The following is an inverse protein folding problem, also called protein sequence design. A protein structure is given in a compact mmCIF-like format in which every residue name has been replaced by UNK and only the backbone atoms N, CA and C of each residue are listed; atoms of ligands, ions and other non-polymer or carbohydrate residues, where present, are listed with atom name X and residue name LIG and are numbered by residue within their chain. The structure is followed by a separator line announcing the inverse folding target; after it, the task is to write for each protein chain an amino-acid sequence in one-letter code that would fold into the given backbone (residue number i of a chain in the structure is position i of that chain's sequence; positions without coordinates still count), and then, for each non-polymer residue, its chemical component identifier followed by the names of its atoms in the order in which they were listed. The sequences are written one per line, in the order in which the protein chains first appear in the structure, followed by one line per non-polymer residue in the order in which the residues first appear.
data_IF_632554384635
#
_entry.id   IF_632554384635
#
_cell.length_a   1.000
_cell.length_b   1.000
_cell.length_c   1.000
_cell.angle_alpha   90.00
_cell.angle_beta   90.00
_cell.angle_gamma   90.00
#
_symmetry.space_group_name_H-M   'P 1'
#
loop_
_entity.id
_entity.type
_entity.pdbx_description
1 polymer ?
#
# COMPACT_ATOMS: atom_id res chain seq x y z
N UNK A 1 29.47 24.49 11.11
CA UNK A 1 28.39 23.95 11.19
C UNK A 1 28.26 22.37 10.51
N UNK A 2 28.22 21.33 11.92
CA UNK A 2 27.33 20.24 11.18
C UNK A 2 26.08 20.38 10.90
N UNK A 3 25.79 20.06 9.74
CA UNK A 3 24.27 19.91 9.00
C UNK A 3 23.95 18.51 9.58
N UNK A 4 22.90 18.83 10.77
CA UNK A 4 22.27 17.66 11.27
C UNK A 4 21.20 17.35 9.93
N UNK A 5 21.26 16.35 9.20
CA UNK A 5 20.28 15.28 8.44
C UNK A 5 19.70 14.29 9.54
N UNK A 6 18.26 15.00 9.86
CA UNK A 6 17.30 14.89 10.65
C UNK A 6 16.71 13.10 9.89
N UNK A 7 17.40 12.11 10.58
CA UNK A 7 17.43 10.87 9.68
C UNK A 7 15.85 10.64 10.94
N UNK A 8 14.88 10.73 10.02
CA UNK A 8 13.59 10.40 10.56
C UNK A 8 13.85 9.01 10.67
N UNK A 9 13.39 8.43 12.05
CA UNK A 9 13.30 6.88 12.06
C UNK A 9 12.69 6.66 11.18
N UNK A 10 13.70 5.46 10.88
CA UNK A 10 12.95 3.92 10.32
C UNK A 10 11.63 3.50 10.80
N UNK A 11 10.07 3.95 10.74
CA UNK A 11 9.53 3.71 11.38
C UNK A 11 8.52 2.67 10.54
N UNK A 12 8.77 1.53 11.20
CA UNK A 12 8.13 0.20 10.89
C UNK A 12 6.58 0.47 9.94
N UNK A 13 6.37 0.03 9.12
CA UNK A 13 5.31 0.44 8.49
C UNK A 13 4.96 -0.05 6.97
N UNK A 14 4.10 -0.26 6.24
CA UNK A 14 3.83 -0.45 4.88
C UNK A 14 3.70 0.84 4.03
N UNK A 15 4.21 1.23 3.11
CA UNK A 15 4.54 2.09 2.33
C UNK A 15 4.27 1.30 0.88
N UNK A 16 3.32 2.06 0.01
CA UNK A 16 3.09 1.16 -1.77
C UNK A 16 2.81 2.70 -2.00
N UNK A 17 3.46 2.70 -3.57
CA UNK A 17 2.82 3.36 -4.52
C UNK A 17 2.74 2.49 -5.47
N UNK A 18 1.46 3.46 -6.25
CA UNK A 18 0.99 3.04 -7.39
C UNK A 18 0.06 1.39 -7.45
N UNK A 19 -0.27 0.83 -6.34
CA UNK A 19 -0.27 -0.48 -5.88
C UNK A 19 -1.95 -0.67 -6.67
N UNK A 20 -1.41 -1.81 -7.67
CA UNK A 20 -2.23 -2.31 -8.47
C UNK A 20 -2.87 -3.99 -8.02
N UNK A 21 -3.74 -4.55 -8.78
CA UNK A 21 -4.22 -5.77 -8.58
C UNK A 21 -3.33 -6.35 -9.38
N UNK A 22 -2.65 -7.52 -9.20
CA UNK A 22 -1.66 -7.79 -10.05
C UNK A 22 -2.34 -8.78 -11.42
N UNK A 23 -3.76 -9.42 -10.66
CA UNK A 23 -4.71 -10.27 -11.89
C UNK A 23 -5.90 -9.34 -12.84
N UNK A 24 -5.57 -7.84 -12.23
CA UNK A 24 -6.54 -7.09 -13.09
C UNK A 24 -5.60 -6.41 -14.42
N UNK A 25 -6.49 -6.81 -15.64
CA UNK A 25 -5.75 -6.17 -16.51
C UNK A 25 -5.00 -4.74 -17.00
N UNK A 26 -3.85 -4.44 -17.31
CA UNK A 26 -3.28 -2.93 -17.48
C UNK A 26 -4.20 -2.65 -17.50
N UNK A 27 -5.15 -2.17 -18.86
CA UNK A 27 -5.64 -1.06 -19.47
C UNK A 27 -7.36 -0.89 -18.16
N UNK A 28 -7.68 -1.90 -17.50
CA UNK A 28 -8.53 -1.57 -16.49
C UNK A 28 -8.34 -1.32 -15.02
N UNK A 29 -7.05 -1.21 -15.05
CA UNK A 29 -6.91 -1.59 -13.71
C UNK A 29 -6.85 -0.10 -12.96
N UNK A 30 -6.91 0.56 -12.01
CA UNK A 30 -6.97 1.52 -10.97
C UNK A 30 -5.45 1.54 -10.28
N UNK A 31 -4.84 2.18 -9.86
CA UNK A 31 -3.68 1.94 -9.00
C UNK A 31 -4.14 3.29 -7.66
N UNK A 32 -3.79 2.55 -6.72
CA UNK A 32 -3.53 3.50 -5.41
C UNK A 32 -2.50 3.39 -4.86
N UNK A 33 -2.31 4.70 -3.81
CA UNK A 33 -0.84 4.84 -2.99
C UNK A 33 -1.60 4.13 -1.54
N UNK A 34 -0.70 3.82 -1.13
CA UNK A 34 -0.58 3.79 0.70
C UNK A 34 0.38 4.18 1.64
N UNK A 35 -0.11 4.31 2.83
CA UNK A 35 0.96 4.78 3.55
C UNK A 35 0.66 4.27 5.33
N UNK A 36 1.19 3.58 5.80
CA UNK A 36 0.51 3.03 7.00
C UNK A 36 2.26 2.67 7.90
N UNK A 37 2.53 4.07 8.49
CA UNK A 37 3.80 4.72 9.61
C UNK A 37 3.69 4.70 10.94
N UNK A 38 4.14 3.65 11.61
CA UNK A 38 4.52 3.65 12.91
C UNK A 38 2.99 2.76 13.73
N UNK A 39 2.98 2.94 14.86
CA UNK A 39 2.09 2.15 15.89
C UNK A 39 0.54 2.75 15.80
N UNK A 40 -0.62 2.15 15.71
CA UNK A 40 -1.99 2.55 16.55
C UNK A 40 -2.49 3.19 15.17
N UNK A 41 -2.21 2.44 13.54
CA UNK A 41 -2.71 3.15 12.43
C UNK A 41 -3.99 2.18 12.14
N UNK A 42 -5.37 3.20 11.72
CA UNK A 42 -6.56 2.31 10.91
C UNK A 42 -6.74 3.14 10.09
N UNK A 43 -6.85 2.06 8.92
CA UNK A 43 -7.17 2.91 7.32
C UNK A 43 -8.98 2.09 7.82
N UNK A 44 -9.37 3.12 7.52
CA UNK A 44 -10.96 3.21 7.73
C UNK A 44 -11.25 3.35 5.82
N UNK A 45 -11.76 2.28 5.49
CA UNK A 45 -12.05 2.09 3.87
C UNK A 45 -13.77 2.38 3.77
N UNK A 46 -14.10 3.28 3.66
CA UNK A 46 -15.78 3.16 2.89
C UNK A 46 -16.10 3.75 1.43
N UNK A 47 -17.54 3.65 1.19
CA UNK A 47 -18.18 4.25 -0.22
C UNK A 47 -19.29 3.19 -0.96
N UNK A 48 -19.81 3.67 -1.59
CA UNK A 48 -21.29 2.23 -2.22
C UNK A 48 -20.44 1.26 -2.50
N UNK A 49 -22.04 0.54 -2.62
CA UNK A 49 -21.73 -1.05 -3.23
C UNK A 49 -20.90 -1.21 -4.43
N UNK A 50 -19.94 -1.91 -5.43
CA UNK A 50 -19.12 -1.92 -6.18
C UNK A 50 -18.28 -0.58 -5.90
N UNK A 51 -17.67 -0.19 -5.35
CA UNK A 51 -16.86 1.50 -5.52
C UNK A 51 -15.12 0.79 -5.61
N UNK A 52 -14.97 -0.53 -5.66
CA UNK A 52 -13.81 -0.99 -5.87
C UNK A 52 -13.27 -1.22 -4.02
N UNK A 53 -13.51 -1.10 -2.95
CA UNK A 53 -13.21 -1.39 -1.19
C UNK A 53 -12.68 -3.02 -1.80
N UNK A 54 -13.11 -3.71 -1.87
CA UNK A 54 -12.67 -5.36 -1.49
C UNK A 54 -11.48 -5.77 -2.64
N UNK A 55 -11.67 -4.88 -4.07
CA UNK A 55 -10.77 -5.06 -4.73
C UNK A 55 -9.60 -4.74 -4.11
N UNK A 56 -9.85 -2.89 -3.58
CA UNK A 56 -8.20 -2.31 -2.74
C UNK A 56 -7.76 -3.72 -1.24
N UNK A 57 -8.22 -3.96 -0.88
CA UNK A 57 -8.19 -4.34 -0.01
C UNK A 57 -7.25 -5.83 -0.24
N UNK A 58 -8.14 -6.32 -1.68
CA UNK A 58 -7.38 -7.32 -2.04
C UNK A 58 -5.87 -7.31 -2.99
N UNK A 59 -5.73 -5.68 -3.02
CA UNK A 59 -4.43 -5.17 -3.82
C UNK A 59 -3.45 -5.32 -2.97
N UNK A 60 -3.92 -4.94 -1.97
CA UNK A 60 -2.88 -4.60 -0.48
C UNK A 60 -2.54 -5.62 0.02
N UNK A 61 -3.55 -6.50 0.12
CA UNK A 61 -3.11 -8.47 0.60
C UNK A 61 -2.23 -8.78 -0.02
N UNK A 62 -2.64 -9.37 -1.58
CA UNK A 62 -1.29 -10.14 -2.68
C UNK A 62 -0.56 -9.59 -2.94
N UNK A 63 -0.03 -7.78 -2.93
CA UNK A 63 0.87 -7.50 -3.45
C UNK A 63 1.97 -7.73 -2.29
N UNK A 64 1.15 -7.63 -0.54
CA UNK A 64 2.02 -7.76 0.53
C UNK A 64 2.52 -9.39 0.72
N UNK A 65 1.62 -10.39 0.48
CA UNK A 65 2.08 -11.60 0.17
C UNK A 65 3.26 -12.18 -0.47
N UNK A 66 2.95 -11.02 -2.15
CA UNK A 66 4.22 -10.99 -2.79
C UNK A 66 5.51 -10.84 -2.21
N UNK A 67 5.60 -9.63 -1.83
CA UNK A 67 6.34 -8.89 -1.19
C UNK A 67 7.54 -9.68 -0.31
N UNK A 68 6.56 -10.35 0.87
CA UNK A 68 6.66 -11.45 2.09
C UNK A 68 7.66 -12.52 1.59
N UNK A 69 6.84 -13.48 -0.17
CA UNK A 69 7.27 -14.00 -0.51
C UNK A 69 8.69 -13.88 -1.85
N UNK A 70 9.34 -12.36 -1.63
CA UNK A 70 10.33 -12.49 -2.47
C UNK A 70 9.96 -11.86 -3.92
N UNK A 71 8.53 -12.01 -4.88
CA UNK A 71 7.58 -12.12 -5.43
C UNK A 71 7.70 -10.75 -6.65
N UNK A 72 7.22 -10.79 -7.59
CA UNK A 72 7.31 -9.39 -7.80
C UNK A 72 6.16 -8.80 -7.73
N UNK A 73 5.87 -7.43 -7.40
CA UNK A 73 5.43 -6.20 -6.28
C UNK A 73 5.14 -4.82 -7.20
#
# INVERSE_FOLDING_TARGET
QLETTNTTPDTQGLTAGSLGHPLIVRAHRVTNDLELRGEGHLLLVTGSNMSGKSTFLRTVGINLCLAQAGGPV
#
